data_IF_766883263036
#
_entry.id   IF_766883263036
#
_cell.length_a   1.000
_cell.length_b   1.000
_cell.length_c   1.000
_cell.angle_alpha   90.00
_cell.angle_beta   90.00
_cell.angle_gamma   90.00
#
_symmetry.space_group_name_H-M   'P 1'
#
loop_
_entity.id
_entity.type
_entity.pdbx_description
1 polymer ?
#
# COMPACT_ATOMS: atom_id res chain seq x y z
N UNK A 1 -23.24 8.92 6.93
CA UNK A 1 -21.53 9.09 7.00
C UNK A 1 -21.31 7.72 7.79
N UNK A 2 -20.90 6.83 7.87
CA UNK A 2 -20.21 5.95 8.83
C UNK A 2 -19.05 5.80 9.09
N UNK A 3 -18.51 6.06 10.14
CA UNK A 3 -17.32 6.75 10.60
C UNK A 3 -15.97 5.79 9.74
N UNK A 4 -14.86 6.51 9.67
CA UNK A 4 -13.81 6.11 9.08
C UNK A 4 -13.45 5.01 9.52
N UNK A 5 -13.10 4.84 10.68
CA UNK A 5 -12.84 3.50 11.29
C UNK A 5 -13.91 2.48 11.24
N UNK A 6 -15.21 2.62 11.46
CA UNK A 6 -16.05 1.72 10.84
C UNK A 6 -15.79 0.96 9.63
N UNK A 7 -15.55 1.68 8.39
CA UNK A 7 -15.16 1.63 6.77
C UNK A 7 -14.12 0.55 6.83
N UNK A 8 -13.27 0.85 7.56
CA UNK A 8 -12.45 0.16 7.62
C UNK A 8 -12.31 -1.65 8.46
N UNK A 9 -13.02 -1.22 9.56
CA UNK A 9 -13.21 -3.01 10.33
C UNK A 9 -13.98 -3.52 9.49
N UNK A 10 -14.96 -2.60 8.91
CA UNK A 10 -15.88 -3.56 7.78
C UNK A 10 -15.47 -4.43 6.89
N UNK A 11 -14.02 -3.14 6.28
CA UNK A 11 -13.52 -4.02 5.37
C UNK A 11 -12.62 -5.23 5.35
N UNK A 12 -11.58 -5.18 6.54
CA UNK A 12 -11.14 -6.16 6.99
C UNK A 12 -11.65 -7.57 7.38
N UNK A 13 -13.01 -7.34 8.35
CA UNK A 13 -13.91 -8.48 8.27
C UNK A 13 -14.83 -8.92 7.36
N UNK A 14 -14.55 -8.20 6.61
CA UNK A 14 -15.26 -8.59 4.84
C UNK A 14 -14.22 -9.72 3.70
N UNK A 15 -13.01 -9.66 4.44
CA UNK A 15 -11.77 -10.50 3.39
C UNK A 15 -11.98 -11.74 3.94
N UNK A 16 -12.79 -12.68 5.22
CA UNK A 16 -12.76 -13.92 5.25
C UNK A 16 -14.23 -14.20 4.64
N UNK A 17 -14.76 -13.33 4.26
CA UNK A 17 -16.77 -13.30 4.19
C UNK A 17 -17.15 -12.83 2.98
N UNK A 18 -16.37 -13.40 2.10
CA UNK A 18 -16.70 -13.04 0.36
C UNK A 18 -17.95 -13.92 -0.28
N UNK A 19 -18.52 -13.26 -1.11
CA UNK A 19 -19.23 -14.41 -1.88
C UNK A 19 -19.16 -15.49 -1.94
N UNK A 20 -19.79 -16.48 -1.86
CA UNK A 20 -19.93 -18.08 -2.04
C UNK A 20 -19.04 -18.68 -1.24
N UNK A 21 -18.31 -18.09 0.10
CA UNK A 21 -17.08 -18.24 1.25
C UNK A 21 -15.81 -18.08 0.81
N UNK A 22 -16.13 -17.06 -0.54
CA UNK A 22 -14.69 -16.68 -0.99
C UNK A 22 -13.31 -15.91 -0.08
N UNK A 23 -12.85 -16.04 -0.37
CA UNK A 23 -11.51 -15.70 0.86
C UNK A 23 -10.53 -14.33 -0.47
N UNK A 24 -10.26 -13.13 0.27
CA UNK A 24 -9.43 -12.61 -0.53
C UNK A 24 -7.95 -13.48 -0.31
N UNK A 25 -7.53 -13.37 -1.59
CA UNK A 25 -5.66 -14.36 -1.59
C UNK A 25 -4.69 -13.16 -1.43
N UNK A 26 -4.09 -13.04 0.01
CA UNK A 26 -2.91 -12.42 0.77
C UNK A 26 -1.58 -12.99 0.00
N UNK A 27 -0.54 -12.19 -0.31
CA UNK A 27 0.87 -12.75 -0.59
C UNK A 27 1.20 -13.16 0.62
N UNK A 28 2.51 -14.10 0.05
CA UNK A 28 2.85 -15.26 1.01
C UNK A 28 3.62 -14.85 2.34
N UNK A 29 3.67 -15.01 3.61
CA UNK A 29 4.73 -14.50 4.34
C UNK A 29 6.01 -14.29 4.03
N UNK A 30 6.79 -15.61 3.62
CA UNK A 30 8.04 -15.55 3.16
C UNK A 30 8.21 -14.83 2.70
N UNK A 31 7.13 -14.47 1.02
CA UNK A 31 7.96 -13.75 0.42
C UNK A 31 7.86 -12.49 0.85
N UNK A 32 6.89 -11.70 1.46
CA UNK A 32 6.95 -10.13 2.16
C UNK A 32 8.25 -9.51 3.09
N UNK A 33 8.47 -11.21 4.03
CA UNK A 33 9.67 -11.06 4.86
C UNK A 33 10.77 -10.84 3.65
N UNK A 34 10.82 -11.35 2.59
CA UNK A 34 11.91 -11.33 1.51
C UNK A 34 11.97 -9.92 1.15
N UNK A 35 10.99 -9.17 1.05
CA UNK A 35 10.67 -7.69 0.31
C UNK A 35 11.28 -6.75 1.49
N UNK A 36 10.67 -7.59 3.05
CA UNK A 36 11.15 -6.42 4.29
C UNK A 36 12.69 -6.25 4.28
N UNK A 37 13.09 -7.21 4.34
CA UNK A 37 14.35 -7.57 4.50
C UNK A 37 15.65 -7.05 3.49
N UNK A 38 14.86 -6.49 2.44
CA UNK A 38 15.30 -5.82 1.22
C UNK A 38 15.50 -4.72 1.18
N UNK A 39 14.14 -3.85 1.61
CA UNK A 39 13.86 -2.89 1.28
C UNK A 39 13.31 -1.99 2.90
N UNK A 40 13.01 -2.55 3.64
CA UNK A 40 12.71 -2.07 5.19
C UNK A 40 13.39 -0.78 5.52
N UNK A 41 14.78 -0.74 5.71
CA UNK A 41 15.16 0.36 6.15
C UNK A 41 15.00 1.50 5.15
N UNK A 42 14.54 1.55 3.84
CA UNK A 42 14.17 2.61 3.40
C UNK A 42 12.62 3.10 3.08
N UNK A 43 11.73 2.05 3.05
CA UNK A 43 10.42 1.88 3.79
C UNK A 43 10.67 2.40 5.19
N UNK A 44 11.06 2.54 5.90
CA UNK A 44 11.37 3.16 7.04
C UNK A 44 11.43 4.51 7.11
N UNK A 45 12.36 4.65 6.45
CA UNK A 45 12.98 6.11 6.40
C UNK A 45 12.29 7.06 5.29
N UNK A 46 11.03 6.56 4.32
CA UNK A 46 10.62 7.14 3.53
C UNK A 46 9.29 7.83 4.45
N UNK A 47 8.59 6.77 5.36
CA UNK A 47 7.78 6.80 5.83
C UNK A 47 7.49 7.81 7.56
N UNK A 48 9.09 8.63 7.73
CA UNK A 48 9.02 9.30 8.86
C UNK A 48 8.40 10.17 8.48
N UNK A 49 7.38 11.13 9.56
CA UNK A 49 6.52 12.03 10.09
C UNK A 49 6.36 12.49 8.72
N UNK A 50 5.48 10.97 7.91
CA UNK A 50 3.88 10.86 7.40
C UNK A 50 3.02 10.59 8.17
N UNK A 51 1.81 9.95 7.70
CA UNK A 51 0.89 9.17 8.28
C UNK A 51 1.17 7.72 7.83
N UNK A 52 1.54 7.24 6.95
CA UNK A 52 1.55 6.09 5.85
C UNK A 52 2.42 5.17 7.17
N UNK A 53 2.13 4.07 7.48
CA UNK A 53 2.35 2.85 8.06
C UNK A 53 3.61 2.15 7.32
N UNK A 54 4.45 1.47 7.86
CA UNK A 54 5.61 1.00 6.84
C UNK A 54 4.61 -0.49 6.37
N UNK A 55 4.01 -1.32 7.05
CA UNK A 55 3.29 -1.68 6.92
C UNK A 55 2.51 -1.89 5.85
N UNK A 56 1.96 -0.65 5.64
CA UNK A 56 1.14 -0.50 4.56
C UNK A 56 1.60 -0.48 3.37
N UNK A 57 2.68 0.29 2.88
CA UNK A 57 3.90 0.56 2.37
C UNK A 57 4.65 -0.77 1.80
N UNK A 58 4.95 -1.80 2.38
CA UNK A 58 5.35 -3.18 2.09
C UNK A 58 3.99 -3.66 1.66
N UNK A 59 2.74 -3.79 2.20
CA UNK A 59 1.21 -4.27 1.64
C UNK A 59 1.54 -3.92 0.03
N UNK A 60 1.46 -2.39 0.16
CA UNK A 60 1.46 -1.96 -1.58
C UNK A 60 2.11 -2.27 -2.34
N UNK A 61 3.85 -2.58 -2.21
CA UNK A 61 4.98 -3.14 -2.69
C UNK A 61 4.08 -4.67 -2.78
N UNK A 62 4.24 -5.39 -2.20
CA UNK A 62 3.57 -6.83 -2.36
C UNK A 62 2.14 -7.02 -3.20
N UNK A 63 1.38 -5.98 -3.22
CA UNK A 63 0.66 -6.41 -4.83
C UNK A 63 1.02 -5.71 -5.83
N UNK A 64 1.45 -4.69 -5.87
CA UNK A 64 1.86 -3.69 -7.06
C UNK A 64 3.07 -4.34 -7.69
N UNK A 65 4.29 -4.95 -7.35
CA UNK A 65 5.41 -5.31 -8.21
C UNK A 65 5.79 -6.79 -7.56
N UNK A 66 5.33 -7.43 -6.41
CA UNK A 66 5.83 -8.63 -5.56
C UNK A 66 7.33 -8.06 -5.36
N UNK A 67 7.85 -6.92 -5.20
CA UNK A 67 9.26 -6.56 -4.35
C UNK A 67 10.10 -6.65 -5.84
N UNK A 68 9.98 -6.45 -6.69
CA UNK A 68 10.32 -6.38 -8.54
C UNK A 68 10.86 -4.92 -8.92
N UNK A 69 11.71 -4.15 -8.70
CA UNK A 69 12.08 -2.82 -8.99
C UNK A 69 11.88 -2.35 -10.44
N UNK A 70 12.48 -2.96 -11.46
CA UNK A 70 12.27 -3.12 -12.36
C UNK A 70 10.88 -2.99 -13.26
N UNK A 71 9.63 -4.03 -12.40
CA UNK A 71 8.35 -3.87 -13.31
C UNK A 71 7.89 -2.60 -13.70
N UNK A 72 7.27 -3.19 -14.75
CA UNK A 72 7.05 -1.99 -16.16
C UNK A 72 6.20 -2.64 -16.08
N UNK A 73 4.36 -2.03 -16.07
CA UNK A 73 3.45 -2.70 -16.36
C UNK A 73 2.73 -1.54 -17.75
N UNK A 74 1.64 -2.76 -18.28
CA UNK A 74 0.99 -2.03 -19.70
C UNK A 74 0.63 -0.50 -20.14
N UNK A 75 0.57 -0.14 -18.66
CA UNK A 75 0.20 1.14 -18.69
C UNK A 75 1.01 2.02 -18.13
N UNK A 76 2.34 1.78 -18.20
CA UNK A 76 3.49 2.67 -18.39
C UNK A 76 4.12 2.71 -16.54
N UNK A 77 3.56 1.73 -15.76
CA UNK A 77 3.69 2.36 -14.57
C UNK A 77 5.02 1.79 -14.11
N UNK A 78 5.99 2.38 -12.92
CA UNK A 78 7.32 1.74 -13.12
C UNK A 78 7.50 1.40 -11.80
N UNK A 79 8.48 0.08 -11.68
CA UNK A 79 9.29 0.19 -9.90
C UNK A 79 8.41 -0.66 -8.87
N UNK A 80 8.81 -0.64 -7.68
CA UNK A 80 8.32 -1.50 -6.36
C UNK A 80 6.74 -0.76 -6.15
N UNK A 81 6.26 0.47 -6.02
CA UNK A 81 5.21 1.16 -6.22
C UNK A 81 4.55 0.82 -7.00
N UNK A 82 5.25 1.02 -8.45
CA UNK A 82 4.36 1.48 -9.89
C UNK A 82 3.67 2.65 -9.84
N UNK A 83 4.77 3.25 -9.87
CA UNK A 83 4.24 4.98 -10.41
C UNK A 83 4.45 5.32 -11.54
N UNK A 84 3.03 5.76 -12.07
CA UNK A 84 3.08 6.17 -13.18
C UNK A 84 3.80 7.27 -13.84
N UNK A 85 4.57 7.83 -14.70
CA UNK A 85 5.41 8.76 -15.14
C UNK A 85 4.54 10.57 -14.33
N UNK A 86 3.54 10.35 -14.86
CA UNK A 86 2.74 11.23 -14.33
C UNK A 86 2.92 12.05 -12.86
N UNK A 87 2.45 10.77 -12.22
CA UNK A 87 2.82 10.66 -10.60
C UNK A 87 4.25 10.76 -9.99
N UNK A 88 4.95 9.82 -10.80
CA UNK A 88 6.80 9.91 -10.66
C UNK A 88 7.07 11.36 -10.57
N UNK A 89 6.81 12.35 -11.52
CA UNK A 89 6.96 13.43 -11.65
C UNK A 89 6.53 14.52 -10.63
N UNK A 90 4.92 14.50 -10.39
CA UNK A 90 4.46 15.41 -9.33
C UNK A 90 5.15 15.15 -8.09
N UNK A 91 5.85 13.83 -7.62
CA UNK A 91 6.54 13.57 -6.45
C UNK A 91 8.03 13.59 -6.40
N UNK A 92 8.53 13.98 -7.16
CA UNK A 92 9.79 13.89 -7.25
C UNK A 92 10.80 12.79 -7.66
N UNK A 93 10.52 11.85 -8.50
CA UNK A 93 10.79 10.72 -8.94
C UNK A 93 11.60 11.01 -10.29
N UNK A 94 12.69 10.87 -10.36
CA UNK A 94 13.83 11.02 -11.60
C UNK A 94 14.15 9.42 -12.52
N UNK A 95 14.11 8.71 -11.23
CA UNK A 95 14.37 7.53 -12.12
C UNK A 95 13.43 6.32 -11.33
N UNK A 96 12.26 6.27 -12.00
CA UNK A 96 10.87 5.26 -11.10
C UNK A 96 11.82 3.82 -11.12
N UNK A 97 12.95 3.12 -11.78
CA UNK A 97 13.35 1.81 -11.75
C UNK A 97 14.30 2.11 -10.42
N UNK A 98 14.95 3.18 -9.78
CA UNK A 98 15.55 2.98 -8.97
C UNK A 98 14.83 2.68 -7.43
N UNK A 99 15.21 2.08 -6.40
CA UNK A 99 14.22 1.66 -4.94
C UNK A 99 13.99 2.76 -4.21
N UNK A 100 14.86 3.42 -4.05
CA UNK A 100 14.89 4.24 -2.81
C UNK A 100 13.86 5.90 -3.61
N UNK A 101 14.37 5.82 -4.60
CA UNK A 101 13.46 6.93 -4.98
C UNK A 101 11.67 6.49 -5.27
N UNK A 102 11.57 5.64 -6.22
CA UNK A 102 10.40 4.91 -5.97
C UNK A 102 9.49 4.49 -4.45
N UNK A 103 10.04 4.21 -3.80
CA UNK A 103 9.48 4.02 -2.57
C UNK A 103 9.57 5.24 -1.97
N UNK A 104 10.41 6.68 -1.88
CA UNK A 104 10.09 7.91 -1.50
C UNK A 104 8.46 8.68 -1.89
N UNK A 105 8.88 8.57 -3.59
CA UNK A 105 7.64 9.15 -4.03
C UNK A 105 6.39 8.62 -3.82
N UNK A 106 5.93 6.80 -3.96
CA UNK A 106 4.89 6.44 -4.04
C UNK A 106 4.53 6.68 -2.14
N UNK A 107 5.27 6.89 -0.99
CA UNK A 107 4.93 7.30 -0.09
C UNK A 107 4.61 8.70 0.26
N UNK A 108 5.34 9.68 -0.17
CA UNK A 108 4.71 10.65 -0.33
C UNK A 108 3.43 10.84 -1.08
N UNK A 109 3.24 10.78 -2.06
CA UNK A 109 2.17 10.17 -2.90
C UNK A 109 0.87 9.73 -1.94
N UNK A 110 0.92 8.47 -1.58
CA UNK A 110 0.02 7.85 0.01
C UNK A 110 -0.42 9.15 0.66
N UNK A 111 1.12 9.83 1.49
CA UNK A 111 0.30 10.36 2.40
C UNK A 111 -0.14 11.61 1.86
N UNK A 112 0.23 12.28 0.54
CA UNK A 112 -0.92 13.14 0.09
C UNK A 112 -2.54 12.58 0.23
N UNK A 113 -2.86 11.16 -0.23
CA UNK A 113 -4.01 10.65 -0.07
C UNK A 113 -4.68 10.73 0.95
N UNK A 114 -3.89 10.38 2.20
CA UNK A 114 -4.44 10.06 3.76
C UNK A 114 -5.12 11.35 3.98
N UNK A 115 -4.31 12.61 3.71
CA UNK A 115 -4.86 13.87 3.88
C UNK A 115 -5.98 14.27 2.88
N UNK A 116 -6.35 13.84 1.39
CA UNK A 116 -6.74 14.03 1.24
C UNK A 116 -8.42 13.49 1.13
N UNK A 117 -8.19 12.17 1.76
CA UNK A 117 -9.32 11.32 2.19
C UNK A 117 -9.52 11.36 4.12
N UNK A 118 -9.05 12.14 4.42
CA UNK A 118 -9.16 12.08 5.93
C UNK A 118 -8.37 10.41 6.68
N UNK A 119 -7.57 9.89 6.40
CA UNK A 119 -6.71 8.91 6.67
C UNK A 119 -7.74 7.60 6.05
N UNK A 120 -8.61 8.03 5.56
CA UNK A 120 -9.36 6.59 5.28
C UNK A 120 -8.80 5.57 4.16
N UNK A 121 -8.64 4.13 5.04
CA UNK A 121 -7.70 3.54 3.76
C UNK A 121 -7.84 2.91 2.64
N UNK A 122 -9.85 2.85 2.72
CA UNK A 122 -10.50 2.11 1.69
C UNK A 122 -10.39 3.20 0.30
N UNK A 123 -10.34 4.44 0.68
CA UNK A 123 -10.37 5.66 -0.11
C UNK A 123 -8.99 6.24 -0.52
N UNK A 124 -8.27 5.73 0.03
CA UNK A 124 -7.04 6.03 -0.21
C UNK A 124 -6.42 4.95 -1.15
N UNK A 125 -6.55 3.57 -0.96
CA UNK A 125 -6.41 2.76 -2.05
C UNK A 125 -6.88 2.53 -2.96
N UNK A 126 -8.15 3.11 -2.87
CA UNK A 126 -8.72 2.97 -4.02
C UNK A 126 -8.50 4.16 -5.09
N UNK A 127 -7.93 5.25 -4.45
CA UNK A 127 -7.18 6.53 -4.89
C UNK A 127 -5.81 6.38 -5.65
N UNK A 128 -4.93 5.40 -4.59
CA UNK A 128 -3.95 5.33 -5.28
C UNK A 128 -4.32 4.00 -7.01
N UNK A 129 -5.02 3.31 -6.63
CA UNK A 129 -5.38 2.48 -7.75
C UNK A 129 -5.62 3.20 -9.15
N UNK A 130 -7.22 3.99 -8.87
CA UNK A 130 -7.67 4.37 -10.29
C UNK A 130 -7.49 5.90 -10.19
N UNK A 131 -6.56 6.71 -9.01
CA UNK A 131 -6.85 8.13 -9.63
C UNK A 131 -7.48 8.89 -8.62
N UNK A 132 -7.18 9.91 -7.39
CA UNK A 132 -8.34 10.13 -6.87
C UNK A 132 -9.09 11.45 -7.14
N UNK A 133 -9.29 11.87 -8.84
CA UNK A 133 -10.24 12.20 -9.44
C UNK A 133 -11.81 11.31 -9.69
N UNK A 134 -10.77 9.82 -9.56
CA UNK A 134 -12.25 9.02 -10.31
C UNK A 134 -13.16 8.53 -8.66
N UNK A 135 -12.31 8.71 -7.43
CA UNK A 135 -12.99 8.39 -6.42
C UNK A 135 -13.59 9.87 -5.86
N UNK A 136 -13.23 11.03 -6.62
CA UNK A 136 -13.93 12.28 -6.12
C UNK A 136 -15.68 12.26 -6.97
N UNK A 137 -14.92 11.54 -8.21
CA UNK A 137 -16.30 11.63 -9.00
C UNK A 137 -17.39 10.74 -8.55
N UNK A 138 -17.11 9.56 -8.41
CA UNK A 138 -17.64 8.53 -7.69
C UNK A 138 -18.50 8.84 -6.05
N UNK A 139 -17.82 9.67 -5.62
CA UNK A 139 -18.14 9.99 -4.28
C UNK A 139 -17.66 8.70 -3.67
N UNK A 140 -16.96 7.79 -3.18
CA UNK A 140 -16.45 6.53 -3.01
C UNK A 140 -15.68 5.58 -3.96
N UNK A 141 -15.19 4.74 -3.53
CA UNK A 141 -14.79 3.46 -4.62
C UNK A 141 -15.44 3.28 -6.29
N UNK A 142 -14.70 4.03 -6.88
CA UNK A 142 -15.04 3.71 -8.40
C UNK A 142 -15.75 2.45 -8.66
N UNK A 143 -16.71 2.02 -9.82
CA UNK A 143 -17.33 0.68 -10.31
C UNK A 143 -16.19 0.35 -11.27
N UNK A 144 -14.83 0.31 -11.29
CA UNK A 144 -13.84 -0.56 -11.92
C UNK A 144 -13.72 -2.27 -11.35
N UNK A 145 -13.82 -2.61 -11.98
CA UNK A 145 -13.33 -4.00 -11.28
C UNK A 145 -11.84 -4.12 -10.70
N UNK A 146 -11.24 -3.95 -11.41
CA UNK A 146 -9.69 -3.98 -11.04
C UNK A 146 -9.32 -3.13 -9.34
N UNK A 147 -10.06 -1.89 -9.33
CA UNK A 147 -10.17 -1.28 -8.33
C UNK A 147 -10.78 -2.02 -6.76
N UNK A 148 -11.60 -2.11 -7.19
CA UNK A 148 -12.69 -3.17 -6.34
C UNK A 148 -12.06 -4.77 -5.84
N UNK A 149 -11.32 -5.03 -6.54
CA UNK A 149 -10.33 -6.23 -6.50
C UNK A 149 -9.57 -5.69 -5.59
N UNK A 150 -8.79 -4.23 -6.17
CA UNK A 150 -7.07 -3.75 -5.46
C UNK A 150 -7.40 -3.78 -4.13
N UNK A 151 -8.22 -2.89 -3.59
CA UNK A 151 -8.68 -2.39 -2.48
C UNK A 151 -8.37 -3.73 -1.41
N UNK A 152 -9.18 -5.06 -1.20
CA UNK A 152 -9.42 -5.93 -0.44
C UNK A 152 -8.09 -6.55 -0.76
N UNK A 153 -7.38 -6.34 -1.76
CA UNK A 153 -6.15 -7.50 -1.92
C UNK A 153 -5.15 -6.65 -1.05
N UNK A 154 -4.92 -5.28 -1.22
CA UNK A 154 -3.86 -4.66 -0.10
C UNK A 154 -4.31 -4.73 0.99
N UNK A 155 -5.26 -4.72 1.76
CA UNK A 155 -5.76 -4.97 3.06
C UNK A 155 -5.26 -6.07 3.71
N UNK A 156 -5.69 -7.37 2.81
CA UNK A 156 -5.17 -8.79 3.08
C UNK A 156 -3.60 -9.04 3.15
N UNK A 157 -3.03 -7.89 2.40
CA UNK A 157 -1.28 -8.18 2.25
C UNK A 157 -0.75 -7.03 3.03
N UNK A 158 -1.82 -6.34 3.96
CA UNK A 158 -1.24 -5.60 5.09
C UNK A 158 -1.70 -6.28 6.44
N UNK A 159 -2.75 -7.23 6.81
CA UNK A 159 -2.68 -8.27 7.76
C UNK A 159 -1.60 -9.35 7.46
N UNK A 160 -1.08 -9.70 6.76
CA UNK A 160 0.12 -10.47 6.56
C UNK A 160 1.32 -9.54 6.77
N UNK A 161 1.97 -7.96 6.79
CA UNK A 161 2.49 -7.36 6.54
C UNK A 161 2.59 -6.46 8.26
N UNK A 162 2.15 -6.24 8.97
CA UNK A 162 1.56 -5.83 10.07
C UNK A 162 2.05 -6.73 11.35
N UNK A 163 2.11 -8.33 10.85
CA UNK A 163 2.78 -9.43 11.48
C UNK A 163 4.25 -9.57 11.59
N UNK A 164 4.75 -9.23 10.55
CA UNK A 164 5.79 -8.90 10.15
C UNK A 164 6.17 -7.41 11.50
N UNK A 165 5.95 -6.76 12.02
CA UNK A 165 6.46 -5.55 12.56
C UNK A 165 6.71 -6.09 14.19
N UNK A 166 7.67 -5.50 14.74
CA UNK A 166 8.07 -5.81 16.06
C UNK A 166 6.67 -5.73 17.17
N UNK A 167 5.97 -4.33 17.05
CA UNK A 167 4.70 -4.18 17.35
C UNK A 167 3.71 -4.17 16.24
N UNK A 168 2.72 -4.22 16.67
CA UNK A 168 1.59 -4.71 15.30
C UNK A 168 0.61 -3.38 15.53
N UNK A 169 1.14 -3.01 13.92
CA UNK A 169 -0.19 -1.90 14.02
C UNK A 169 -1.64 -2.23 13.96
N UNK A 170 -2.36 -1.50 14.45
CA UNK A 170 -3.84 -1.82 14.65
C UNK A 170 -4.65 -0.96 13.26
N UNK A 171 -3.56 0.46 12.83
CA UNK A 171 -4.21 1.39 12.03
C UNK A 171 -3.18 1.05 10.93
N UNK A 172 -3.58 1.54 10.08
CA UNK A 172 -2.37 1.49 8.64
C UNK A 172 -1.58 3.33 8.36
N UNK A 173 -1.91 3.87 10.01
CA UNK A 173 -1.39 5.23 10.29
C UNK A 173 -0.53 4.53 10.95
N UNK A 174 -0.65 3.74 12.00
CA UNK A 174 0.52 3.71 13.16
C UNK A 174 1.73 2.86 12.65
N UNK A 175 2.78 3.76 12.71
CA UNK A 175 4.31 3.10 13.01
C UNK A 175 4.38 2.18 13.44
N UNK A 176 5.90 1.32 12.47
CA UNK A 176 5.82 0.08 12.61
C UNK A 176 7.08 -0.19 12.58
N UNK A 177 8.04 -1.16 13.40
CA UNK A 177 9.68 -1.65 12.29
C UNK A 177 9.53 -2.97 12.43
N UNK A 178 10.03 -3.21 11.18
CA UNK A 178 9.95 -4.82 10.86
C UNK A 178 11.02 -5.51 11.39
N UNK A 179 10.38 -6.49 11.80
CA UNK A 179 11.41 -8.00 12.36
C UNK A 179 12.39 -8.23 11.18
N UNK A 180 13.16 -7.71 10.67
CA UNK A 180 14.74 -8.05 9.72
C UNK A 180 15.83 -8.71 10.55
N UNK A 181 16.38 -9.51 9.88
CA UNK A 181 17.38 -10.25 10.37
C UNK A 181 17.98 -8.74 10.70
N UNK A 182 18.49 -8.31 11.58
CA UNK A 182 19.32 -7.16 11.65
C UNK A 182 20.75 -8.27 12.36
N UNK A 183 21.03 -9.68 11.84
CA UNK A 183 22.15 -10.14 11.50
C UNK A 183 23.89 -10.08 11.00
N UNK A 184 23.39 -8.60 10.50
CA UNK A 184 24.10 -8.15 9.23
C UNK A 184 24.96 -7.03 10.28
N UNK A 185 24.92 -6.49 11.11
CA UNK A 185 25.34 -5.04 11.74
C UNK A 185 26.10 -5.81 12.96
#
# INVERSE_FOLDING_TARGET
>A
MGDTADRFDIALASLTQGPDGQTVRAPRLQHMQEVADAYGKDILRATLDTKVSPALVLAVIGIESAGRSDAVSSAGAVGLMQLIPATAERFGVTDSSDPVQNIKGGVAYLDWLMKEFNDDPVMVLAAYNAGEGAVIANSGVPPYAETRDYVPKVLAAWQVAQGLCVSQPMLVTDPCIFRTDLAGL
#
